data_IF_584749565386
#
_entry.id   IF_584749565386
#
_cell.length_a   1.000
_cell.length_b   1.000
_cell.length_c   1.000
_cell.angle_alpha   90.00
_cell.angle_beta   90.00
_cell.angle_gamma   90.00
#
_symmetry.space_group_name_H-M   'P 1'
#
loop_
_entity.id
_entity.type
_entity.pdbx_description
1 polymer ?
#
# COMPACT_ATOMS: atom_id res chain seq x y z
N UNK A 1 5.50 2.36 -5.06
CA UNK A 1 5.51 3.99 -4.26
C UNK A 1 7.05 4.62 -4.12
N UNK A 2 7.64 4.62 -5.34
CA UNK A 2 9.56 5.06 -5.12
C UNK A 2 9.49 6.75 -5.42
N UNK A 3 9.88 7.39 -4.40
CA UNK A 3 9.72 8.69 -4.64
C UNK A 3 8.20 9.93 -4.91
N UNK A 4 7.22 8.93 -4.92
CA UNK A 4 5.81 9.60 -4.66
C UNK A 4 5.38 10.33 -3.61
N UNK A 5 4.85 11.11 -4.01
CA UNK A 5 3.84 12.04 -2.64
C UNK A 5 2.93 10.83 -2.21
N UNK A 6 2.38 10.21 -1.22
CA UNK A 6 1.76 9.61 -0.46
C UNK A 6 0.13 9.64 -0.48
N UNK A 7 -0.34 10.94 -1.08
CA UNK A 7 -1.17 11.46 -1.59
C UNK A 7 -1.62 11.75 -2.95
N UNK A 8 -3.02 11.28 -3.38
CA UNK A 8 -2.98 11.91 -4.84
C UNK A 8 -3.47 13.55 -4.50
N UNK A 9 -3.85 13.80 -6.41
CA UNK A 9 -3.73 15.41 -6.57
C UNK A 9 -5.26 15.58 -5.77
N UNK A 10 -6.02 14.93 -5.75
CA UNK A 10 -6.98 15.29 -4.65
C UNK A 10 -7.63 15.13 -3.33
N UNK A 11 -6.16 14.64 -2.23
CA UNK A 11 -5.72 15.27 -1.08
C UNK A 11 -6.52 13.48 -0.42
N UNK A 12 -6.25 12.98 -1.32
CA UNK A 12 -6.85 11.29 -0.98
C UNK A 12 -5.45 10.65 -0.59
N UNK A 13 -5.65 9.68 0.23
CA UNK A 13 -3.73 8.38 0.22
C UNK A 13 -4.18 8.01 -1.24
N UNK A 14 -3.24 7.93 -1.35
CA UNK A 14 -2.96 7.13 -2.93
C UNK A 14 -2.98 5.44 -3.09
N UNK A 15 -3.85 4.78 -3.40
CA UNK A 15 -3.94 3.77 -3.56
C UNK A 15 -3.64 3.07 -5.11
N UNK A 16 -2.09 2.13 -5.16
CA UNK A 16 -2.30 1.44 -6.33
C UNK A 16 -2.27 0.01 -6.15
N UNK A 17 -3.13 -0.14 -7.58
CA UNK A 17 -3.50 -1.62 -7.80
C UNK A 17 -2.69 -2.00 -8.76
N UNK A 18 -2.11 -2.97 -8.94
CA UNK A 18 -1.31 -4.25 -9.42
C UNK A 18 -1.96 -5.50 -10.06
N UNK A 19 -2.76 -5.58 -11.20
CA UNK A 19 -3.20 -6.86 -11.40
C UNK A 19 -2.63 -8.11 -11.85
N UNK A 20 -3.22 -8.93 -11.95
CA UNK A 20 -2.18 -10.73 -12.08
C UNK A 20 -0.67 -10.56 -11.12
N UNK A 21 -1.20 -9.70 -9.56
CA UNK A 21 0.32 -9.97 -8.89
C UNK A 21 0.20 -10.50 -7.68
N UNK A 22 0.94 -11.88 -7.28
CA UNK A 22 0.56 -12.19 -6.04
C UNK A 22 1.94 -12.12 -5.04
N UNK A 23 2.57 -11.23 -5.74
CA UNK A 23 4.20 -11.25 -4.61
C UNK A 23 4.23 -9.52 -4.74
N UNK A 24 4.55 -8.63 -3.36
CA UNK A 24 5.03 -7.41 -3.19
C UNK A 24 6.02 -7.60 -2.39
N UNK A 25 7.34 -6.98 -3.22
CA UNK A 25 8.67 -6.62 -2.45
C UNK A 25 8.45 -5.08 -1.89
N UNK A 26 8.98 -5.02 -0.54
CA UNK A 26 9.07 -3.45 -0.28
C UNK A 26 10.31 -2.84 -0.20
N UNK A 27 11.61 -3.67 -1.50
CA UNK A 27 12.62 -2.86 -1.37
C UNK A 27 12.76 -1.61 -2.33
N UNK A 28 13.58 -0.78 -1.55
CA UNK A 28 13.70 0.58 -2.01
C UNK A 28 12.99 1.43 -1.72
N UNK A 29 12.18 0.85 -0.88
CA UNK A 29 10.46 2.60 -0.58
C UNK A 29 10.82 2.48 0.89
N UNK A 30 10.55 4.38 0.75
CA UNK A 30 11.09 5.06 1.77
C UNK A 30 10.50 5.06 3.14
N UNK A 31 9.36 4.34 2.70
CA UNK A 31 8.79 4.85 4.02
C UNK A 31 7.47 3.08 3.78
N UNK A 32 6.53 2.68 5.28
CA UNK A 32 6.13 1.61 4.83
C UNK A 32 4.85 1.73 4.55
N UNK A 33 4.13 0.59 4.14
CA UNK A 33 3.28 0.49 3.35
C UNK A 33 1.85 -0.40 3.63
N UNK A 34 0.67 -0.39 3.36
CA UNK A 34 -0.17 -0.89 3.72
C UNK A 34 -0.57 -1.99 2.23
N UNK A 35 -0.94 -3.14 2.50
CA UNK A 35 -0.81 -4.24 1.53
C UNK A 35 -2.03 -5.18 1.45
N UNK A 36 -2.78 -5.26 0.44
CA UNK A 36 -3.91 -5.98 0.58
C UNK A 36 -4.21 -6.74 -0.54
N UNK A 37 -4.49 -8.26 -0.54
CA UNK A 37 -4.14 -8.86 -1.80
C UNK A 37 -5.85 -9.28 -1.83
N UNK A 38 -6.13 -9.15 -2.98
CA UNK A 38 -7.64 -9.81 -3.42
C UNK A 38 -7.95 -10.83 -4.51
N UNK A 39 -8.75 -11.36 -4.72
CA UNK A 39 -9.40 -12.60 -5.62
C UNK A 39 -9.96 -11.86 -6.82
N UNK A 40 -10.38 -12.23 -7.44
CA UNK A 40 -10.79 -11.71 -8.89
C UNK A 40 -12.33 -10.78 -8.80
N UNK A 41 -13.24 -11.65 -7.90
CA UNK A 41 -14.19 -11.02 -7.36
C UNK A 41 -14.30 -9.79 -6.11
N UNK A 42 -12.91 -9.34 -5.92
CA UNK A 42 -12.89 -8.52 -4.99
C UNK A 42 -12.99 -8.57 -3.67
N UNK A 43 -12.68 -9.64 -3.34
CA UNK A 43 -12.79 -10.39 -1.57
C UNK A 43 -11.22 -10.15 -1.39
N UNK A 44 -10.77 -9.83 -0.24
CA UNK A 44 -9.54 -9.35 0.60
C UNK A 44 -9.25 -10.74 1.03
N UNK A 45 -7.87 -11.41 0.52
CA UNK A 45 -7.49 -12.78 0.97
C UNK A 45 -6.91 -12.39 2.02
N UNK A 46 -5.77 -11.70 1.92
CA UNK A 46 -4.62 -11.03 2.92
C UNK A 46 -4.76 -9.78 3.11
N UNK A 47 -4.17 -9.37 4.27
CA UNK A 47 -3.98 -8.25 4.74
C UNK A 47 -2.50 -7.76 5.65
N UNK A 48 -1.87 -7.01 5.01
CA UNK A 48 -0.39 -6.73 5.87
C UNK A 48 -0.82 -5.30 6.37
N UNK A 49 -0.66 -4.56 7.01
CA UNK A 49 -0.18 -3.48 8.14
C UNK A 49 1.06 -2.76 7.87
N UNK A 50 1.29 -1.40 8.15
CA UNK A 50 2.74 -0.98 8.18
C UNK A 50 3.76 -2.03 7.90
N UNK A 51 3.85 -2.57 6.44
CA UNK A 51 5.44 -3.12 5.98
C UNK A 51 6.34 -2.57 5.76
N UNK A 52 7.19 -2.42 6.54
CA UNK A 52 8.27 -1.55 6.37
C UNK A 52 9.38 -1.96 5.09
N UNK A 53 9.89 -0.90 5.01
CA UNK A 53 11.10 -1.56 3.49
C UNK A 53 11.94 -2.93 3.82
N UNK A 54 11.81 -3.16 2.63
CA UNK A 54 13.04 -4.92 2.73
C UNK A 54 12.55 -5.90 3.37
N UNK A 55 10.81 -5.65 2.68
CA UNK A 55 10.19 -7.21 3.30
C UNK A 55 9.55 -7.60 2.18
N UNK A 56 9.30 -8.76 2.60
CA UNK A 56 8.41 -9.42 0.99
C UNK A 56 7.55 -9.90 1.63
N UNK A 57 5.77 -9.88 1.00
CA UNK A 57 4.88 -10.26 1.39
C UNK A 57 4.26 -10.82 0.14
N UNK A 58 3.75 -12.53 0.32
CA UNK A 58 3.58 -12.99 -1.01
C UNK A 58 1.75 -13.82 -0.70
N UNK A 59 0.99 -13.89 -1.63
CA UNK A 59 -0.48 -14.46 -1.00
C UNK A 59 -0.40 -15.57 -2.59
N UNK A 60 -0.39 -16.85 -2.06
CA UNK A 60 -0.81 -17.54 -3.36
C UNK A 60 -2.24 -17.76 -3.44
N UNK A 61 -2.75 -17.26 -4.61
CA UNK A 61 -4.05 -17.67 -5.46
C UNK A 61 -4.88 -15.78 -5.21
N UNK A 62 -3.97 -14.88 -4.65
CA UNK A 62 -4.39 -13.50 -5.29
C UNK A 62 -3.93 -13.24 -6.30
N UNK A 63 -5.50 -12.68 -7.24
CA UNK A 63 -5.69 -11.95 -8.28
C UNK A 63 -4.95 -10.58 -8.65
N UNK A 64 -5.17 -9.83 -7.53
CA UNK A 64 -4.53 -8.87 -7.58
C UNK A 64 -3.84 -7.71 -6.12
N UNK A 65 -2.76 -7.02 -6.07
CA UNK A 65 -2.67 -6.50 -4.77
C UNK A 65 -3.08 -4.79 -5.00
N UNK A 66 -3.20 -4.51 -3.78
CA UNK A 66 -3.88 -2.96 -3.33
C UNK A 66 -2.66 -2.49 -2.53
N UNK A 67 -1.53 -1.61 -2.67
CA UNK A 67 -1.14 -0.72 -1.86
C UNK A 67 -1.33 0.30 -1.42
N UNK A 68 -0.80 0.96 -0.10
CA UNK A 68 -0.82 2.42 -0.01
C UNK A 68 0.24 2.76 0.70
N UNK A 69 0.57 4.05 0.96
CA UNK A 69 1.12 4.16 2.06
C UNK A 69 0.68 3.96 3.66
N UNK A 70 1.55 3.86 4.96
CA UNK A 70 0.49 3.05 6.02
C UNK A 70 0.24 4.59 6.53
N UNK A 71 -1.40 4.57 7.04
CA UNK A 71 -1.31 5.81 7.77
C UNK A 71 -0.41 5.47 9.29
N UNK A 72 0.00 4.57 9.67
CA UNK A 72 0.43 4.42 10.75
C UNK A 72 1.80 5.10 10.78
N UNK A 73 2.66 5.53 10.12
CA UNK A 73 3.64 5.88 9.79
C UNK A 73 3.96 7.43 9.56
N UNK A 74 2.75 8.10 9.77
CA UNK A 74 2.42 9.17 8.77
C UNK A 74 3.22 9.95 10.18
N UNK A 75 4.31 10.53 9.89
CA UNK A 75 4.96 11.95 10.81
C UNK A 75 3.81 12.74 11.28
N UNK A 76 3.64 13.64 12.52
CA UNK A 76 2.66 14.23 12.79
C UNK A 76 2.51 15.62 11.65
N UNK A 77 3.30 16.12 10.84
CA UNK A 77 2.94 17.22 9.75
C UNK A 77 1.76 16.82 8.59
N UNK A 78 1.45 15.52 8.55
CA UNK A 78 0.60 15.03 7.57
C UNK A 78 -1.27 14.72 8.06
N UNK A 79 -1.14 15.46 9.10
CA UNK A 79 -2.80 15.41 9.25
C UNK A 79 -3.63 16.67 9.37
N UNK A 80 -2.85 17.82 8.68
CA UNK A 80 -3.74 19.17 8.92
C UNK A 80 -3.96 19.11 7.27
N UNK A 81 -5.43 18.67 6.91
CA UNK A 81 -6.15 18.95 5.84
C UNK A 81 -6.71 20.45 6.63
N UNK A 82 -6.95 21.45 6.07
CA UNK A 82 -7.19 22.94 6.59
C UNK A 82 -9.06 22.25 6.71
N UNK A 83 -9.73 22.67 7.41
CA UNK A 83 -11.14 22.99 7.22
C UNK A 83 -11.46 23.90 6.50
#
# INVERSE_FOLDING_TARGET
MLGRSPIAANGLPLVMAFPRCSSVHTCFMAYPIDIAFIDRSGNILARYENVRPWRMCSCPGAWAVLERPSILATPPTLQQVPA
#
